data_IF_925531866753
#
_entry.id   IF_925531866753
#
_cell.length_a   1.000
_cell.length_b   1.000
_cell.length_c   1.000
_cell.angle_alpha   90.00
_cell.angle_beta   90.00
_cell.angle_gamma   90.00
#
_symmetry.space_group_name_H-M   'P 1'
#
loop_
_entity.id
_entity.type
_entity.pdbx_description
1 polymer ?
#
# COMPACT_ATOMS: atom_id res chain seq x y z
N UNK A 1 -10.93 17.11 -1.35
CA UNK A 1 -9.25 16.94 -1.59
C UNK A 1 -8.66 15.50 -2.29
N UNK A 2 -8.04 15.24 -2.92
CA UNK A 2 -7.53 13.81 -3.96
C UNK A 2 -6.62 13.35 -3.11
N UNK A 3 -6.80 12.11 -2.16
CA UNK A 3 -5.70 11.19 -1.80
C UNK A 3 -5.35 10.57 -3.06
N UNK A 4 -4.25 10.81 -3.12
CA UNK A 4 -3.37 9.56 -4.30
C UNK A 4 -3.85 8.19 -4.02
N UNK A 5 -4.20 7.48 -4.79
CA UNK A 5 -4.03 5.87 -4.27
C UNK A 5 -3.99 5.13 -5.49
N UNK A 6 -2.85 4.48 -5.41
CA UNK A 6 -2.18 3.45 -5.66
C UNK A 6 -2.35 2.04 -5.56
N UNK A 7 -2.99 0.82 -6.56
CA UNK A 7 -3.16 -0.43 -5.60
C UNK A 7 -2.39 -1.16 -6.56
N UNK A 8 -1.51 -1.46 -5.93
CA UNK A 8 -0.46 -2.66 -6.73
C UNK A 8 -0.55 -4.22 -7.05
N UNK A 9 -1.41 -4.13 -6.19
CA UNK A 9 -1.87 -6.01 -6.01
C UNK A 9 -2.87 -6.06 -5.27
N UNK A 10 -4.13 -6.39 -5.85
CA UNK A 10 -6.21 -6.82 -5.15
C UNK A 10 -6.28 -8.16 -5.95
N UNK A 11 -5.28 -8.77 -5.86
CA UNK A 11 -5.75 -10.42 -6.38
C UNK A 11 -5.27 -11.84 -5.08
N UNK A 12 -6.69 -12.73 -5.20
CA UNK A 12 -6.62 -13.41 -4.44
C UNK A 12 -7.17 -12.96 -2.82
N UNK A 13 -5.81 -13.32 -1.46
CA UNK A 13 -6.04 -12.90 -0.37
C UNK A 13 -5.21 -11.89 0.09
N UNK A 14 -4.57 -10.81 -0.84
CA UNK A 14 -3.75 -9.90 -0.36
C UNK A 14 -4.62 -8.81 -1.35
N UNK A 15 -4.58 -7.01 -0.35
CA UNK A 15 -4.84 -6.04 -1.71
C UNK A 15 -3.24 -4.90 -0.65
N UNK A 16 -2.80 -4.54 -1.88
CA UNK A 16 -1.36 -3.38 -1.05
C UNK A 16 -2.09 -2.46 -2.16
N UNK A 17 -2.15 -1.34 -1.33
CA UNK A 17 -2.32 0.18 -1.71
C UNK A 17 -0.77 0.93 -1.02
N UNK A 18 -0.97 1.91 -1.99
CA UNK A 18 0.06 3.02 -1.61
C UNK A 18 -0.56 4.20 -1.42
N UNK A 19 -0.50 4.97 -0.70
CA UNK A 19 -1.62 6.21 -0.21
C UNK A 19 -0.70 7.52 0.23
N UNK A 20 -0.73 8.61 -0.13
CA UNK A 20 0.26 9.72 -0.20
C UNK A 20 -1.02 10.68 0.71
N UNK A 21 -0.43 10.61 2.23
CA UNK A 21 -1.09 11.56 3.31
C UNK A 21 -1.39 13.20 2.63
N UNK A 22 -2.56 13.23 2.98
CA UNK A 22 -3.13 14.87 2.73
C UNK A 22 -2.78 15.65 3.63
N UNK A 23 -2.38 15.02 5.26
CA UNK A 23 -2.09 15.78 6.23
C UNK A 23 -0.63 16.19 6.30
N UNK A 24 0.43 15.13 5.24
CA UNK A 24 1.71 15.64 4.87
C UNK A 24 2.06 15.05 3.63
N UNK A 25 1.95 15.32 2.82
CA UNK A 25 2.25 15.52 1.65
C UNK A 25 3.44 14.28 0.89
N UNK A 26 4.99 14.99 2.09
CA UNK A 26 6.10 14.40 1.59
C UNK A 26 5.88 13.09 2.22
N UNK A 27 4.69 11.80 2.62
CA UNK A 27 4.33 10.86 3.58
C UNK A 27 4.11 10.11 2.50
N UNK A 28 4.50 9.15 2.58
CA UNK A 28 3.73 7.76 1.28
C UNK A 28 3.54 6.74 2.30
N UNK A 29 2.39 6.07 2.01
CA UNK A 29 2.34 5.22 3.35
C UNK A 29 1.77 3.85 2.59
N UNK A 30 2.34 2.64 2.31
CA UNK A 30 2.01 1.39 1.99
C UNK A 30 1.03 0.99 2.89
N UNK A 31 0.03 0.59 2.66
CA UNK A 31 -0.96 -0.52 3.43
C UNK A 31 -0.73 -2.31 2.70
N UNK A 32 -0.80 -2.76 3.35
CA UNK A 32 -0.68 -4.34 3.13
C UNK A 32 -2.46 -4.98 3.84
N UNK A 33 -3.29 -5.49 2.94
CA UNK A 33 -4.62 -5.89 4.13
C UNK A 33 -4.03 -7.42 2.92
N UNK A 34 -4.49 -8.06 3.96
CA UNK A 34 -5.02 -9.44 4.21
C UNK A 34 -6.46 -9.88 3.34
N UNK A 35 -7.07 -10.30 2.97
CA UNK A 35 -8.81 -10.31 2.65
C UNK A 35 -8.75 -11.90 3.10
N UNK A 36 -9.93 -11.69 3.98
CA UNK A 36 -10.72 -13.55 4.62
C UNK A 36 -11.60 -13.28 4.91
N UNK A 37 -12.41 -14.22 3.73
CA UNK A 37 -13.96 -14.26 3.25
C UNK A 37 -14.54 -12.72 2.99
N UNK A 38 -15.08 -12.59 4.14
CA UNK A 38 -16.01 -11.12 4.13
C UNK A 38 -15.41 -9.73 4.59
N UNK A 39 -14.15 -9.88 5.28
CA UNK A 39 -13.03 -8.84 5.76
C UNK A 39 -11.51 -8.51 5.12
N UNK A 40 -11.58 -7.26 5.41
CA UNK A 40 -10.16 -6.87 5.21
C UNK A 40 -9.18 -6.67 6.21
N UNK A 41 -8.58 -7.39 6.88
CA UNK A 41 -7.85 -6.96 7.80
C UNK A 41 -6.00 -6.56 7.25
N UNK A 42 -5.95 -4.99 7.65
CA UNK A 42 -4.81 -4.72 8.03
C UNK A 42 -3.65 -4.79 8.41
N UNK A 43 -2.67 -5.88 7.50
CA UNK A 43 -1.92 -6.47 8.31
C UNK A 43 -0.16 -5.82 8.37
N UNK A 44 -0.08 -4.71 7.16
CA UNK A 44 1.15 -3.88 7.97
C UNK A 44 1.00 -2.75 7.02
N UNK A 45 1.72 -1.74 7.62
CA UNK A 45 1.79 -0.53 7.38
C UNK A 45 3.28 -0.21 6.90
N UNK A 46 3.85 0.59 6.24
CA UNK A 46 5.20 1.37 6.00
C UNK A 46 4.59 2.34 5.47
N UNK A 47 5.76 2.87 6.01
CA UNK A 47 5.90 4.96 5.99
C UNK A 47 7.51 5.38 5.09
N UNK A 48 6.96 6.29 4.30
CA UNK A 48 8.00 6.38 3.31
C UNK A 48 8.03 8.34 3.18
N UNK A 49 9.10 8.91 3.10
CA UNK A 49 9.22 10.28 2.87
C UNK A 49 9.25 10.66 1.42
N UNK A 50 9.44 9.19 0.79
CA UNK A 50 10.10 9.78 -0.64
C UNK A 50 8.98 8.93 -1.99
N UNK A 51 8.26 9.15 -2.45
CA UNK A 51 7.71 8.46 -3.39
C UNK A 51 7.64 7.24 -4.52
N UNK A 52 8.86 7.79 -5.06
CA UNK A 52 10.17 6.52 -5.51
C UNK A 52 10.18 5.12 -5.12
N UNK A 53 10.92 5.59 -3.47
CA UNK A 53 10.70 4.25 -2.65
C UNK A 53 10.34 3.57 -2.42
N UNK A 54 8.70 4.26 -2.17
CA UNK A 54 8.01 3.65 -1.67
C UNK A 54 7.10 3.22 -2.99
N UNK A 55 6.95 3.40 -3.99
CA UNK A 55 6.70 2.73 -5.15
C UNK A 55 7.65 1.39 -5.76
N UNK A 56 8.80 1.49 -5.73
CA UNK A 56 10.15 0.71 -5.75
C UNK A 56 10.12 -1.03 -5.13
N UNK A 57 9.59 -0.39 -3.36
CA UNK A 57 9.53 -1.25 -2.43
C UNK A 57 7.88 -2.16 -2.24
N UNK A 58 7.23 -1.15 -2.91
CA UNK A 58 5.44 -1.79 -3.23
C UNK A 58 5.42 -3.28 -4.34
N UNK A 59 6.37 -2.49 -5.11
CA UNK A 59 6.63 -3.62 -6.61
C UNK A 59 7.39 -4.98 -5.96
N UNK A 60 8.44 -4.88 -5.26
CA UNK A 60 9.59 -5.55 -4.79
C UNK A 60 8.42 -6.52 -3.61
N UNK A 61 7.53 -5.91 -2.94
CA UNK A 61 6.37 -6.56 -1.62
C UNK A 61 5.60 -7.75 -2.29
N UNK A 62 5.22 -7.24 -3.64
CA UNK A 62 4.12 -8.03 -4.73
C UNK A 62 4.96 -8.75 -4.90
N UNK A 63 5.90 -8.38 -5.51
CA UNK A 63 6.64 -9.68 -6.33
C UNK A 63 7.52 -11.18 -5.20
N UNK A 64 7.67 -10.19 -3.95
CA UNK A 64 8.18 -11.29 -3.12
C UNK A 64 6.76 -12.09 -2.18
N UNK A 65 5.86 -11.57 -2.54
CA UNK A 65 4.43 -11.63 -1.42
C UNK A 65 3.64 -12.44 -2.78
N UNK A 66 3.22 -12.70 -3.97
CA UNK A 66 2.91 -12.99 -4.54
C UNK A 66 2.56 -14.65 -4.63
#
# INVERSE_FOLDING_TARGET
MNTYEKVFSDSGNKKVVLINDNSDPSMWILYVYKKILFFKKKINTYWFSNKDQAELFALEYVKNNS
#
